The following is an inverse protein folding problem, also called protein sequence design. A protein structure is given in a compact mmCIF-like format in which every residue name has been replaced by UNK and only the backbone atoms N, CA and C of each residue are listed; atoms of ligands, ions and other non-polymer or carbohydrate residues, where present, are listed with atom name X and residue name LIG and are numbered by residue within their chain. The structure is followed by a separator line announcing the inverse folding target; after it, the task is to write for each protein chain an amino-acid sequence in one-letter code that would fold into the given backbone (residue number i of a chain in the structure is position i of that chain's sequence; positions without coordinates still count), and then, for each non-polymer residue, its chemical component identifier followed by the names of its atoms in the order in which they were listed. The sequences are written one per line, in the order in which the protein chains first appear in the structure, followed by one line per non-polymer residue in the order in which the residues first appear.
data_IF_636348740108
#
_entry.id   IF_636348740108
#
_cell.length_a   1.000
_cell.length_b   1.000
_cell.length_c   1.000
_cell.angle_alpha   90.00
_cell.angle_beta   90.00
_cell.angle_gamma   90.00
#
_symmetry.space_group_name_H-M   'P 1'
#
loop_
_entity.id
_entity.type
_entity.pdbx_description
1 polymer ?
#
# COMPACT_ATOMS: atom_id res chain seq x y z
N UNK A 1 3.56 -4.10 22.70
CA UNK A 1 2.42 -3.93 21.46
C UNK A 1 1.61 -2.26 21.46
N UNK A 2 1.66 -1.62 22.28
CA UNK A 2 1.31 -0.03 22.19
C UNK A 2 2.42 0.57 21.06
N UNK A 3 3.48 0.25 21.17
CA UNK A 3 4.54 0.87 20.31
C UNK A 3 3.98 0.44 18.90
N UNK A 4 3.78 -0.66 18.78
CA UNK A 4 3.76 -1.37 17.03
C UNK A 4 2.20 -0.78 16.80
N UNK A 5 1.27 -0.53 17.85
CA UNK A 5 -0.36 0.53 17.58
C UNK A 5 0.12 2.33 17.11
N UNK A 6 1.34 2.54 18.36
CA UNK A 6 1.21 4.18 17.67
C UNK A 6 2.20 4.40 16.51
N UNK A 7 2.83 2.98 15.85
CA UNK A 7 3.90 3.40 14.85
C UNK A 7 2.83 2.99 13.58
N UNK A 8 1.77 2.13 13.73
CA UNK A 8 0.88 1.90 12.74
C UNK A 8 0.11 3.03 12.10
N UNK A 9 -0.46 4.09 13.93
CA UNK A 9 -0.84 5.13 13.43
C UNK A 9 -0.28 6.35 12.87
N UNK A 10 0.85 5.99 13.01
CA UNK A 10 1.94 7.30 12.52
C UNK A 10 2.10 6.61 11.47
N UNK A 11 2.52 5.83 10.63
CA UNK A 11 3.12 5.46 9.24
C UNK A 11 1.79 5.22 8.56
N UNK A 12 0.41 4.78 8.96
CA UNK A 12 -0.28 4.53 7.80
C UNK A 12 -2.07 5.62 7.92
N UNK A 13 -1.85 5.93 9.10
CA UNK A 13 -3.10 7.34 10.06
C UNK A 13 -4.19 6.66 10.39
N UNK A 14 -4.91 7.12 10.98
CA UNK A 14 -5.90 6.76 12.17
C UNK A 14 -6.84 6.14 11.67
N UNK A 15 -7.33 6.34 10.83
CA UNK A 15 -8.00 5.18 9.67
C UNK A 15 -7.86 3.30 9.43
N UNK A 16 -6.66 3.73 9.35
CA UNK A 16 -6.07 1.97 9.22
C UNK A 16 -5.62 1.44 10.62
N UNK A 17 -5.36 2.31 11.52
CA UNK A 17 -5.79 1.96 12.68
C UNK A 17 -6.61 1.20 13.77
N UNK A 18 -8.06 2.33 12.95
CA UNK A 18 -9.22 1.86 13.05
C UNK A 18 -9.49 0.55 12.37
N UNK A 19 -8.97 0.16 11.24
CA UNK A 19 -9.64 -0.92 9.80
C UNK A 19 -8.70 -2.06 11.15
N UNK A 20 -7.37 -1.88 11.13
CA UNK A 20 -6.90 -3.31 11.96
C UNK A 20 -7.17 -3.30 12.93
N UNK A 21 -7.52 -2.43 14.25
CA UNK A 21 -8.57 -2.96 15.60
C UNK A 21 -9.37 -3.47 14.84
N UNK A 22 -10.29 -2.88 14.02
CA UNK A 22 -10.85 -3.85 13.86
C UNK A 22 -11.51 -5.16 13.27
N UNK A 23 -10.10 -5.92 12.63
CA UNK A 23 -9.78 -7.04 12.50
C UNK A 23 -9.49 -7.65 13.58
N UNK A 24 -8.25 -7.29 14.47
CA UNK A 24 -7.91 -7.49 15.45
C UNK A 24 -9.22 -8.24 16.34
N UNK A 25 -9.85 -7.25 17.02
CA UNK A 25 -11.47 -7.71 17.35
C UNK A 25 -11.92 -9.22 17.22
N UNK A 26 -11.30 -9.82 15.31
CA UNK A 26 -12.31 -10.79 15.24
C UNK A 26 -10.86 -11.59 15.20
N UNK A 27 -9.92 -11.36 15.13
CA UNK A 27 -8.70 -12.46 14.17
C UNK A 27 -7.87 -12.65 16.13
N UNK A 28 -7.90 -11.56 16.96
CA UNK A 28 -6.97 -11.71 17.99
C UNK A 28 -5.66 -11.40 17.50
N UNK A 29 -5.48 -10.96 16.65
CA UNK A 29 -3.39 -11.04 16.22
C UNK A 29 -2.89 -10.25 17.45
N UNK A 30 -3.09 -9.14 17.99
CA UNK A 30 -2.41 -8.91 19.45
C UNK A 30 -2.16 -9.78 20.53
N UNK A 31 -3.00 -10.76 20.27
CA UNK A 31 -2.63 -11.87 21.22
C UNK A 31 -1.58 -12.89 21.36
N UNK A 32 -0.78 -12.25 19.91
CA UNK A 32 0.10 -13.32 19.40
C UNK A 32 1.59 -12.90 20.46
N UNK A 33 1.10 -11.44 20.95
CA UNK A 33 2.66 -10.64 21.73
C UNK A 33 4.01 -10.72 20.49
N UNK A 34 3.83 -10.75 19.91
CA UNK A 34 4.81 -10.70 19.20
C UNK A 34 4.55 -9.98 17.45
N UNK A 35 5.33 -8.77 17.53
CA UNK A 35 5.27 -7.53 16.15
C UNK A 35 4.78 -8.76 14.64
N UNK A 36 6.19 -9.01 14.60
CA UNK A 36 6.32 -9.70 12.81
C UNK A 36 4.75 -10.89 13.11
N UNK A 37 4.88 -11.69 14.32
CA UNK A 37 3.49 -12.78 14.34
C UNK A 37 2.25 -11.88 13.96
N UNK A 38 2.08 -10.66 14.86
CA UNK A 38 0.64 -9.74 14.48
C UNK A 38 0.69 -9.36 13.08
N UNK A 39 1.47 -9.06 12.82
CA UNK A 39 1.85 -8.22 11.15
C UNK A 39 1.93 -9.67 10.10
N UNK A 40 2.06 -10.86 9.99
CA UNK A 40 2.41 -11.35 9.28
C UNK A 40 0.81 -12.29 9.28
N UNK A 41 0.05 -12.55 10.28
CA UNK A 41 -1.34 -13.10 10.51
C UNK A 41 -2.38 -12.43 10.00
N UNK A 42 -2.21 -10.83 9.98
CA UNK A 42 -2.92 -9.75 9.57
C UNK A 42 -2.67 -9.87 7.86
N UNK A 43 -1.60 -9.53 7.72
CA UNK A 43 -1.64 -10.24 6.03
C UNK A 43 -2.03 -11.18 5.37
N UNK A 44 -1.71 -12.52 5.87
CA UNK A 44 -2.68 -13.78 5.95
C UNK A 44 -3.70 -13.63 5.47
N UNK A 45 -4.75 -13.17 6.50
CA UNK A 45 -5.73 -13.29 6.87
C UNK A 45 -6.52 -12.07 6.22
N UNK A 46 -5.73 -10.92 5.50
CA UNK A 46 -6.35 -9.93 4.93
C UNK A 46 -6.28 -10.35 2.76
N UNK A 47 -5.01 -11.21 3.05
CA UNK A 47 -4.76 -11.51 1.35
C UNK A 47 -5.66 -12.81 1.13
N UNK A 48 -5.94 -13.86 2.09
CA UNK A 48 -6.12 -15.23 1.80
C UNK A 48 -7.43 -15.24 0.73
N UNK A 49 -8.61 -14.46 0.88
CA UNK A 49 -9.61 -14.59 0.28
C UNK A 49 -9.89 -13.56 -0.65
N UNK A 50 -8.74 -12.36 -1.08
CA UNK A 50 -9.02 -10.67 -1.27
C UNK A 50 -9.11 -10.86 -2.81
N UNK A 51 -9.57 -10.32 -3.49
CA UNK A 51 -9.91 -10.33 -5.06
C UNK A 51 -10.16 -8.86 -5.40
N UNK A 52 -10.68 -8.16 -4.45
CA UNK A 52 -11.06 -6.61 -4.72
C UNK A 52 -9.94 -6.12 -3.34
N UNK A 53 -9.58 -4.63 -3.75
CA UNK A 53 -8.75 -3.55 -3.15
C UNK A 53 -8.88 -2.41 -3.08
N UNK A 54 -10.04 -2.08 -3.68
CA UNK A 54 -10.69 -0.36 -4.03
C UNK A 54 -11.70 -0.32 -3.36
N UNK A 55 -12.26 -1.42 -2.85
CA UNK A 55 -13.57 -1.08 -2.61
C UNK A 55 -14.05 -0.94 -1.30
N UNK A 56 -14.99 0.03 -0.44
CA UNK A 56 -14.95 -0.01 0.96
C UNK A 56 -13.95 0.45 1.64
N UNK A 57 -14.05 -0.76 2.87
CA UNK A 57 -12.42 -0.43 3.75
C UNK A 57 -11.52 -1.20 3.09
N UNK A 58 -11.48 -1.58 1.98
CA UNK A 58 -10.50 -2.64 0.98
C UNK A 58 -9.49 -1.75 1.40
N UNK A 59 -9.91 -0.80 0.98
CA UNK A 59 -8.37 0.70 0.77
C UNK A 59 -7.45 0.77 1.68
N UNK A 60 -7.72 0.37 2.89
CA UNK A 60 -6.77 0.51 4.22
C UNK A 60 -5.98 -0.83 4.26
N UNK A 61 -6.12 -1.34 3.93
CA UNK A 61 -5.32 -2.75 3.43
C UNK A 61 -4.56 -2.46 2.23
N UNK A 62 -4.90 -2.03 1.34
CA UNK A 62 -4.54 -1.97 -0.06
C UNK A 62 -3.37 -0.70 0.29
N UNK A 63 -3.44 0.27 0.81
CA UNK A 63 -2.72 1.60 1.19
C UNK A 63 -1.72 0.78 1.89
N UNK A 64 -1.82 -0.10 3.45
CA UNK A 64 -0.63 -0.55 4.13
C UNK A 64 0.23 -1.20 3.37
N UNK A 65 -0.34 -2.15 2.51
CA UNK A 65 0.66 -2.48 1.47
C UNK A 65 1.50 -1.91 0.62
N UNK A 66 0.99 -0.79 -0.27
CA UNK A 66 1.56 -0.26 -1.05
C UNK A 66 2.73 0.09 -0.60
N UNK A 67 2.29 1.36 0.72
CA UNK A 67 3.02 2.37 1.34
C UNK A 67 3.99 1.19 2.56
N UNK A 68 4.06 -0.04 2.60
CA UNK A 68 4.75 -0.97 3.19
C UNK A 68 5.76 -1.14 2.27
N UNK A 69 5.51 -1.52 1.05
CA UNK A 69 6.81 -1.63 0.03
C UNK A 69 7.37 -0.56 -0.59
N UNK A 70 6.50 0.71 -0.93
CA UNK A 70 7.35 1.58 -0.82
C UNK A 70 8.30 2.58 -0.43
N UNK A 71 8.17 2.09 1.17
CA UNK A 71 8.61 2.98 1.77
C UNK A 71 10.06 1.86 2.30
N UNK A 72 10.23 0.40 2.15
CA UNK A 72 10.82 -0.52 2.44
C UNK A 72 11.81 -0.36 1.21
N UNK A 73 10.97 -0.61 0.12
CA UNK A 73 12.27 -1.05 -1.20
C UNK A 73 13.02 0.64 -1.47
N UNK A 74 12.15 1.95 -1.24
CA UNK A 74 12.84 3.12 -1.48
C UNK A 74 13.47 3.28 0.27
N UNK A 75 15.16 3.33 -0.42
CA UNK A 75 15.74 4.02 0.96
C UNK A 75 15.60 5.33 1.00
N UNK A 76 14.96 6.24 0.21
CA UNK A 76 15.26 7.62 0.28
C UNK A 76 13.73 8.57 0.21
N UNK A 77 13.87 9.28 0.92
CA UNK A 77 12.51 10.10 1.21
C UNK A 77 11.68 10.09 2.65
N UNK A 78 11.45 11.48 3.35
CA UNK A 78 10.63 11.43 4.27
C UNK A 78 8.86 11.49 3.85
N UNK A 79 8.97 10.92 2.79
CA UNK A 79 6.98 10.94 2.18
C UNK A 79 6.67 10.59 3.44
N UNK A 80 5.49 11.64 3.71
CA UNK A 80 4.47 11.43 4.56
C UNK A 80 3.22 10.59 3.91
N UNK A 81 2.72 9.57 3.91
CA UNK A 81 1.49 8.96 3.03
C UNK A 81 0.31 9.23 3.65
N UNK A 82 0.62 9.85 5.05
CA UNK A 82 -0.82 10.28 5.88
C UNK A 82 -0.80 11.39 5.82
N UNK A 83 -0.47 12.62 4.87
CA UNK A 83 -0.88 13.51 4.53
C UNK A 83 -2.17 14.34 4.26
N UNK A 84 -3.11 15.54 4.96
CA UNK A 84 -3.99 15.81 4.89
C UNK A 84 -4.24 16.95 3.80
N UNK A 85 -5.12 16.99 3.28
CA UNK A 85 -5.31 18.49 2.78
C UNK A 85 -5.96 19.30 4.18
N UNK A 86 -6.81 20.85 3.70
CA UNK A 86 -7.08 21.70 4.32
C UNK A 86 -8.43 21.06 4.92
N UNK A 87 -9.27 19.88 3.82
CA UNK A 87 -10.19 19.52 4.72
C UNK A 87 -10.31 18.31 4.90
N UNK A 88 -9.27 17.49 5.53
CA UNK A 88 -8.98 16.20 6.24
C UNK A 88 -8.70 15.25 5.20
N UNK A 89 -8.60 15.21 4.07
CA UNK A 89 -8.34 14.35 2.95
C UNK A 89 -7.10 13.96 2.61
N UNK A 90 -6.75 12.45 2.33
CA UNK A 90 -5.72 11.80 2.04
C UNK A 90 -4.89 12.67 1.18
N UNK A 91 -3.77 13.28 0.94
CA UNK A 91 -3.12 13.99 -0.28
C UNK A 91 -2.88 12.82 -1.06
N UNK A 92 -2.47 11.62 -0.32
CA UNK A 92 -1.78 10.52 -1.48
C UNK A 92 -2.92 10.01 -1.75
N UNK A 93 -3.26 9.69 -2.73
CA UNK A 93 -4.72 8.63 -3.24
C UNK A 93 -4.33 7.44 -4.46
N UNK A 94 -5.23 6.59 -3.99
CA UNK A 94 -5.40 5.12 -4.59
C UNK A 94 -6.22 5.60 -5.96
N UNK A 95 -4.93 5.72 -7.23
CA UNK A 95 -5.11 5.46 -8.31
C UNK A 95 -5.30 4.40 -9.15
N UNK A 96 -6.03 3.96 -10.40
CA UNK A 96 -5.55 2.64 -11.51
C UNK A 96 -4.90 3.38 -12.43
N UNK A 97 -3.85 2.08 -12.52
CA UNK A 97 -2.65 2.48 -13.72
C UNK A 97 -3.72 2.20 -15.10
N UNK A 98 -4.53 0.99 -15.34
CA UNK A 98 -5.75 1.37 -16.27
C UNK A 98 -6.97 1.81 -15.76
N UNK A 99 -7.71 2.68 -16.51
CA UNK A 99 -8.77 3.51 -15.71
C UNK A 99 -9.79 2.69 -15.82
N UNK A 100 -10.54 3.01 -14.74
CA UNK A 100 -11.93 1.73 -14.94
C UNK A 100 -13.24 1.96 -15.63
N UNK A 101 -12.85 2.90 -16.89
CA UNK A 101 -13.82 3.24 -17.80
C UNK A 101 -13.46 2.02 -19.29
N UNK A 102 -12.08 1.53 -18.53
CA UNK A 102 -11.78 0.74 -19.75
C UNK A 102 -12.17 -0.67 -19.69
N UNK A 103 -12.99 -0.74 -17.92
CA UNK A 103 -13.19 -2.42 -17.97
C UNK A 103 -14.96 -2.78 -17.97
N UNK A 104 -15.30 -3.82 -18.48
CA UNK A 104 -16.32 -3.87 -18.70
C UNK A 104 -17.08 -4.16 -17.92
N UNK A 105 -18.73 -3.68 -17.22
CA UNK A 105 -19.26 -4.26 -16.08
C UNK A 105 -18.81 -5.38 -15.59
N UNK A 106 -18.91 -5.42 -14.51
CA UNK A 106 -18.40 -7.34 -13.75
C UNK A 106 -17.07 -7.57 -13.72
N UNK A 107 -16.26 -6.98 -14.60
CA UNK A 107 -14.69 -7.19 -14.90
C UNK A 107 -14.17 -7.15 -13.68
N UNK A 108 -13.72 -7.78 -13.08
CA UNK A 108 -12.77 -7.77 -11.38
C UNK A 108 -11.51 -7.21 -11.17
N UNK A 109 -11.11 -7.37 -12.80
CA UNK A 109 -9.30 -7.06 -12.73
C UNK A 109 -8.93 -5.77 -12.41
N UNK A 110 -10.33 -4.74 -12.48
CA UNK A 110 -10.28 -3.36 -12.76
C UNK A 110 -9.87 -3.14 -10.90
N UNK A 111 -9.89 -3.72 -9.91
CA UNK A 111 -9.92 -3.59 -8.54
C UNK A 111 -8.96 -4.44 -7.61
N UNK A 112 -8.63 -5.37 -8.62
CA UNK A 112 -7.28 -5.95 -8.68
C UNK A 112 -6.11 -5.33 -8.18
N UNK A 113 -4.79 -5.65 -6.75
CA UNK A 113 -3.92 -4.71 -6.60
C UNK A 113 -2.74 -4.51 -7.41
N UNK A 114 -2.60 -5.41 -8.38
CA UNK A 114 -1.64 -5.07 -9.61
C UNK A 114 -2.29 -3.80 -10.69
N UNK A 115 -3.74 -3.39 -10.55
CA UNK A 115 -4.30 -2.25 -11.13
C UNK A 115 -4.03 -1.20 -10.54
N UNK A 116 -4.02 -0.78 -9.12
CA UNK A 116 -3.44 -0.01 -8.28
C UNK A 116 -2.44 0.89 -7.81
N UNK A 117 -2.11 1.89 -7.50
CA UNK A 117 -0.96 2.51 -7.11
C UNK A 117 -1.44 3.81 -6.33
N UNK A 118 -0.15 4.70 -5.79
CA UNK A 118 -0.36 5.51 -5.12
C UNK A 118 0.15 6.91 -5.88
N UNK A 119 -0.91 7.85 -6.28
CA UNK A 119 -0.49 8.76 -6.62
C UNK A 119 -0.86 10.28 -5.68
N UNK A 120 0.03 11.51 -5.44
CA UNK A 120 -0.35 12.62 -5.10
C UNK A 120 -1.22 13.54 -5.75
N UNK A 121 -2.50 13.80 -5.23
CA UNK A 121 -3.48 14.30 -5.50
C UNK A 121 -3.45 15.20 -6.81
N UNK A 122 -2.43 15.96 -6.74
CA UNK A 122 -2.30 17.36 -7.90
C UNK A 122 -2.26 16.74 -9.30
N UNK A 123 -1.10 15.52 -9.21
CA UNK A 123 -0.69 14.91 -9.99
C UNK A 123 -1.85 13.94 -10.84
N UNK A 124 -3.20 13.58 -9.78
CA UNK A 124 -3.68 12.38 -9.70
C UNK A 124 -5.21 13.27 -10.51
N UNK A 125 -5.24 14.33 -10.10
CA UNK A 125 -6.33 15.55 -10.87
C UNK A 125 -5.76 15.32 -12.24
N UNK A 126 -4.16 15.74 -12.18
CA UNK A 126 -3.88 16.49 -13.51
C UNK A 126 -4.22 15.36 -14.90
N UNK A 127 -3.61 13.69 -13.99
CA UNK A 127 -4.04 12.76 -14.80
C UNK A 127 -6.02 12.26 -14.84
N UNK A 128 -6.34 12.74 -14.05
CA UNK A 128 -8.07 12.04 -14.47
C UNK A 128 -8.15 10.49 -14.82
N UNK A 129 -9.23 10.76 -15.65
CA UNK A 129 -9.70 9.13 -16.46
C UNK A 129 -8.82 8.66 -17.70
N UNK A 130 -7.66 9.77 -17.89
CA UNK A 130 -7.09 9.50 -19.34
C UNK A 130 -5.95 7.99 -19.09
N UNK A 131 -6.15 7.85 -20.60
CA UNK A 131 -4.99 6.08 -21.10
C UNK A 131 -3.94 5.91 -20.21
N UNK A 132 -3.33 4.74 -19.48
CA UNK A 132 -2.42 4.58 -19.59
C UNK A 132 -0.93 5.32 -20.16
N UNK A 133 -1.01 5.24 -21.34
CA UNK A 133 0.06 6.13 -21.95
C UNK A 133 0.02 7.60 -21.55
N UNK A 134 -1.10 8.24 -21.45
CA UNK A 134 -1.23 9.45 -20.85
C UNK A 134 -0.76 9.49 -19.91
N UNK A 135 -1.18 8.92 -18.98
CA UNK A 135 -0.60 9.20 -17.28
C UNK A 135 0.68 8.89 -17.32
N UNK A 136 1.49 8.11 -18.10
CA UNK A 136 2.93 7.83 -17.96
C UNK A 136 3.36 8.97 -18.68
N UNK A 137 3.10 9.84 -19.67
CA UNK A 137 3.64 10.98 -20.03
C UNK A 137 3.74 12.14 -18.99
N UNK A 138 2.86 11.76 -18.41
CA UNK A 138 2.15 13.30 -16.91
C UNK A 138 3.41 12.90 -15.77
N UNK A 139 3.24 11.58 -15.22
CA UNK A 139 4.41 10.67 -14.53
C UNK A 139 5.92 10.91 -14.73
N UNK A 140 6.03 10.84 -16.04
CA UNK A 140 7.15 10.97 -16.39
C UNK A 140 8.40 11.95 -15.91
N UNK A 141 7.98 13.28 -15.92
CA UNK A 141 8.71 14.24 -15.94
C UNK A 141 8.35 14.48 -14.24
N UNK A 142 7.70 13.85 -13.17
CA UNK A 142 7.36 13.90 -11.79
C UNK A 142 8.43 12.53 -10.78
N UNK A 143 8.37 13.35 -10.12
CA UNK A 143 9.59 12.31 -8.79
C UNK A 143 8.40 11.36 -8.44
N UNK A 144 7.26 11.33 -8.69
CA UNK A 144 6.87 10.13 -7.96
C UNK A 144 6.67 8.64 -9.08
N UNK A 145 7.68 9.04 -10.43
CA UNK A 145 7.63 8.02 -11.09
C UNK A 145 9.03 6.97 -10.92
N UNK A 146 9.83 7.72 -9.56
CA UNK A 146 10.97 7.03 -8.76
C UNK A 146 10.49 6.18 -8.17
N UNK A 147 8.82 6.12 -7.84
CA UNK A 147 8.24 4.76 -6.83
C UNK A 147 8.72 4.08 -7.20
N UNK A 148 8.83 3.00 -6.20
CA UNK A 148 8.89 1.23 -6.96
C UNK A 148 7.18 0.59 -6.99
N UNK A 149 6.31 1.16 -6.21
CA UNK A 149 5.15 0.91 -6.68
C UNK A 149 4.68 1.49 -8.50
N UNK A 150 5.12 2.73 -8.63
CA UNK A 150 4.81 3.97 -9.86
C UNK A 150 5.61 3.02 -11.16
N UNK A 151 6.99 2.20 -10.75
CA UNK A 151 7.84 1.58 -11.68
C UNK A 151 6.78 1.12 -12.88
N UNK A 152 5.45 1.17 -12.98
CA UNK A 152 4.67 0.20 -13.94
C UNK A 152 4.49 1.64 -15.19
N UNK A 153 4.65 2.55 -14.67
CA UNK A 153 4.67 3.47 -15.90
C UNK A 153 5.70 4.44 -16.84
N UNK A 154 6.86 3.32 -16.30
CA UNK A 154 7.93 3.61 -16.92
C UNK A 154 8.39 2.63 -18.15
N UNK A 155 7.60 1.52 -18.00
CA UNK A 155 7.57 0.31 -18.79
C UNK A 155 6.83 1.11 -20.17
N UNK A 156 7.10 0.31 -21.26
CA UNK A 156 6.51 0.42 -22.50
C UNK A 156 5.20 0.68 -22.62
N UNK A 157 4.69 -0.43 -22.08
CA UNK A 157 3.33 -0.80 -22.18
C UNK A 157 2.97 -1.34 -20.58
N UNK A 158 1.53 -1.55 -20.13
CA UNK A 158 0.63 -2.47 -19.36
C UNK A 158 -0.74 -2.51 -19.81
N UNK A 159 -0.81 -4.10 -19.98
CA UNK A 159 -2.17 -4.43 -20.27
C UNK A 159 -3.03 -5.16 -19.29
N UNK A 160 -4.16 -5.30 -19.40
CA UNK A 160 -5.19 -6.08 -18.33
C UNK A 160 -4.33 -7.71 -18.24
N UNK A 161 -3.50 -8.60 -19.02
CA UNK A 161 -3.03 -9.35 -18.49
C UNK A 161 -1.50 -9.34 -17.64
N UNK A 162 -1.09 -8.23 -17.62
CA UNK A 162 -0.48 -7.54 -16.72
C UNK A 162 -0.44 -7.70 -15.26
N UNK A 163 -1.81 -7.28 -14.53
CA UNK A 163 -2.45 -7.12 -13.49
C UNK A 163 -2.17 -8.39 -12.19
N UNK A 164 -2.72 -9.18 -12.88
CA UNK A 164 -2.52 -10.90 -11.93
C UNK A 164 -1.03 -10.53 -11.50
N UNK A 165 0.39 -10.58 -12.68
CA UNK A 165 1.40 -10.69 -12.33
C UNK A 165 1.91 -9.57 -11.23
N UNK A 166 1.49 -8.31 -11.95
CA UNK A 166 1.91 -7.08 -10.95
C UNK A 166 1.40 -7.32 -9.85
N UNK A 167 0.46 -7.99 -9.38
CA UNK A 167 -0.24 -8.51 -8.29
C UNK A 167 0.52 -9.29 -7.65
N UNK A 168 0.73 -10.62 -7.86
CA UNK A 168 1.21 -11.35 -7.00
C UNK A 168 2.84 -10.73 -6.66
N UNK A 169 3.44 -10.27 -7.95
CA UNK A 169 4.56 -9.75 -7.38
C UNK A 169 4.35 -8.54 -6.25
N UNK A 170 3.86 -7.94 -6.21
CA UNK A 170 3.75 -7.00 -5.00
C UNK A 170 3.25 -7.78 -3.36
N UNK A 171 2.76 -8.91 -3.84
CA UNK A 171 2.09 -9.53 -2.19
C UNK A 171 3.33 -10.64 -2.08
N UNK A 172 4.11 -10.90 -2.96
CA UNK A 172 5.40 -11.74 -2.74
C UNK A 172 6.24 -10.65 -1.99
N UNK A 173 6.52 -9.29 -2.43
CA UNK A 173 7.28 -8.03 -2.33
C UNK A 173 7.09 -8.02 -0.57
N UNK A 174 5.66 -8.45 -0.44
CA UNK A 174 4.86 -7.40 1.15
C UNK A 174 5.32 -8.74 2.17
N UNK A 175 5.13 -10.10 1.29
CA UNK A 175 5.58 -11.21 2.29
C UNK A 175 6.93 -11.94 2.73
N UNK A 176 7.89 -11.38 2.01
CA UNK A 176 9.44 -11.31 1.70
C UNK A 176 9.91 -10.23 2.85
N UNK A 177 9.41 -9.30 2.52
CA UNK A 177 10.04 -7.96 3.54
C UNK A 177 9.04 -8.48 5.24
N UNK A 178 8.67 -9.22 5.10
CA UNK A 178 8.19 -9.51 6.76
C UNK A 178 8.80 -10.74 7.27
N UNK A 179 8.90 -11.71 6.74
CA UNK A 179 9.45 -12.72 6.07
C UNK A 179 10.89 -12.93 6.93
N UNK A 180 11.70 -12.17 5.78
CA UNK A 180 13.14 -12.44 5.67
C UNK A 180 13.63 -10.79 5.98
N UNK A 181 12.97 -9.85 6.34
CA UNK A 181 13.74 -8.55 6.53
C UNK A 181 12.97 -7.71 7.81
N UNK A 182 12.33 -8.56 8.50
CA UNK A 182 11.44 -8.26 9.52
C UNK A 182 12.33 -6.80 10.44
N UNK A 183 13.07 -6.83 10.77
CA UNK A 183 14.37 -5.81 11.89
C UNK A 183 14.51 -4.64 10.65
N UNK A 184 14.60 -4.59 9.35
CA UNK A 184 14.56 -3.77 8.80
C UNK A 184 13.37 -3.02 8.07
N UNK A 185 12.24 -3.82 8.22
CA UNK A 185 11.02 -3.17 8.28
C UNK A 185 10.69 -2.69 9.47
N UNK A 186 11.15 -2.78 10.52
CA UNK A 186 10.39 -2.23 11.89
C UNK A 186 10.84 -0.87 11.77
N UNK A 187 12.86 -0.79 11.28
CA UNK A 187 13.35 0.12 11.07
C UNK A 187 12.83 1.42 10.32
N UNK A 188 13.00 0.68 8.89
CA UNK A 188 12.57 1.80 8.05
C UNK A 188 10.90 1.95 7.61
N UNK A 189 10.03 1.60 7.82
CA UNK A 189 8.71 1.61 7.88
C UNK A 189 8.40 1.97 9.19
N UNK A 190 8.29 0.76 9.97
CA UNK A 190 7.65 1.16 11.51
C UNK A 190 8.14 2.36 12.11
N UNK A 191 9.54 2.88 12.08
CA UNK A 191 10.63 3.88 12.57
C UNK A 191 10.48 3.34 14.48
N UNK A 192 10.64 2.06 14.45
CA UNK A 192 11.27 1.59 15.73
C UNK A 192 11.99 0.94 15.85
N UNK A 193 13.10 1.47 17.05
CA UNK A 193 14.67 0.94 16.89
C UNK A 193 15.00 -0.01 17.43
N UNK A 194 15.74 -1.26 17.13
CA UNK A 194 16.11 -2.34 17.27
C UNK A 194 16.64 -2.44 19.38
N UNK A 195 16.69 -1.52 19.62
CA UNK A 195 16.98 -1.79 20.90
C UNK A 195 15.09 -1.44 21.88
N UNK A 196 14.65 -1.31 21.37
CA UNK A 196 13.07 -1.38 21.91
C UNK A 196 12.26 -2.52 21.81
N UNK A 197 13.10 -3.55 20.68
CA UNK A 197 12.47 -5.10 20.05
C UNK A 197 12.93 -5.85 21.66
N UNK A 198 14.05 -5.54 22.13
CA UNK A 198 14.35 -6.60 23.19
C UNK A 198 14.31 -6.29 24.56
N UNK A 199 13.43 -5.11 25.22
CA UNK A 199 12.92 -4.73 26.14
C UNK A 199 11.60 -5.40 26.48
N UNK A 200 11.17 -5.75 25.44
CA UNK A 200 9.22 -6.25 25.74
C UNK A 200 9.15 -7.73 25.43
#
# INVERSE_FOLDING_TARGET
MDKLLDSLQNVFGNRFLEYFMEQDKKHKYLQLDDYQKVIQKFIEDEQFFRTNYYSGNHVHFTRFLLVSIEKFKNNDRTIDFTELDHKGKLIWQLEHIIPQSDFELGDSDKNKLGNLTLLYRDINVKISNENFEEKKKVLHEEDESKFYINEVFRRNNFKKSDIDKRSSDLKNDLVDIINNHFDAYCEKVLKIKNMELNNE
#
